data_IF_964025728730
#
_entry.id   IF_964025728730
#
_cell.length_a   1.000
_cell.length_b   1.000
_cell.length_c   1.000
_cell.angle_alpha   90.00
_cell.angle_beta   90.00
_cell.angle_gamma   90.00
#
_symmetry.space_group_name_H-M   'P 1'
#
loop_
_entity.id
_entity.type
_entity.pdbx_description
1 polymer ?
#
# COMPACT_ATOMS: atom_id res chain seq x y z
N UNK A 1 -13.53 -5.24 -2.52
CA UNK A 1 -12.47 -5.10 -1.74
C UNK A 1 -11.60 -6.47 -1.97
N UNK A 2 -11.75 -7.58 -2.77
CA UNK A 2 -11.09 -8.86 -3.02
C UNK A 2 -10.59 -8.63 -4.71
N UNK A 3 -11.15 -7.76 -5.51
CA UNK A 3 -10.22 -6.97 -6.34
C UNK A 3 -8.94 -6.44 -6.31
N UNK A 4 -9.24 -5.22 -5.11
CA UNK A 4 -7.88 -4.62 -4.97
C UNK A 4 -7.09 -5.52 -3.98
N UNK A 5 -7.14 -6.48 -3.56
CA UNK A 5 -6.48 -7.29 -3.21
C UNK A 5 -6.08 -8.26 -3.98
N UNK A 6 -6.08 -8.80 -4.72
CA UNK A 6 -5.92 -8.78 -5.99
C UNK A 6 -4.74 -8.41 -6.48
N UNK A 7 -5.37 -7.40 -7.08
CA UNK A 7 -4.50 -6.35 -8.20
C UNK A 7 -3.15 -6.01 -7.75
N UNK A 8 -3.54 -5.91 -6.27
CA UNK A 8 -2.63 -5.04 -5.81
C UNK A 8 -0.98 -5.74 -5.05
N UNK A 9 -1.70 -7.13 -5.00
CA UNK A 9 -0.35 -8.23 -4.55
C UNK A 9 0.06 -8.65 -6.08
N UNK A 10 -0.54 -8.41 -6.86
CA UNK A 10 -0.23 -8.83 -8.38
C UNK A 10 0.43 -7.81 -9.05
N UNK A 11 0.59 -6.64 -8.73
CA UNK A 11 1.56 -5.32 -8.84
C UNK A 11 2.57 -5.55 -7.86
N UNK A 12 2.65 -6.24 -6.65
CA UNK A 12 3.73 -6.28 -5.32
C UNK A 12 4.64 -7.27 -5.99
N UNK A 13 3.69 -8.23 -7.07
CA UNK A 13 4.40 -9.49 -7.19
C UNK A 13 5.63 -8.86 -8.49
N UNK A 14 5.33 -7.91 -9.19
CA UNK A 14 5.80 -7.53 -10.03
C UNK A 14 7.11 -6.95 -9.63
N UNK A 15 6.65 -6.28 -8.51
CA UNK A 15 7.77 -4.95 -8.20
C UNK A 15 8.84 -5.92 -7.61
N UNK A 16 8.03 -6.93 -6.71
CA UNK A 16 9.47 -7.64 -6.02
C UNK A 16 10.33 -8.61 -7.06
N UNK A 17 9.81 -9.29 -8.24
CA UNK A 17 10.32 -9.89 -9.02
C UNK A 17 11.32 -8.77 -9.61
N UNK A 18 11.07 -7.45 -9.67
CA UNK A 18 12.14 -6.26 -10.87
C UNK A 18 12.89 -6.32 -9.80
N UNK A 19 12.84 -6.14 -8.65
CA UNK A 19 13.49 -5.56 -7.46
C UNK A 19 14.78 -6.91 -6.86
N UNK A 20 14.32 -8.06 -6.75
CA UNK A 20 15.03 -8.95 -7.07
C UNK A 20 16.63 -9.26 -8.31
N UNK A 21 15.22 -9.15 -9.60
CA UNK A 21 16.38 -8.48 -10.57
C UNK A 21 17.55 -7.88 -10.79
N UNK A 22 17.53 -6.65 -9.57
CA UNK A 22 18.22 -5.72 -10.09
C UNK A 22 18.83 -5.34 -8.84
N UNK A 23 18.95 -6.71 -7.63
CA UNK A 23 19.97 -6.30 -7.14
C UNK A 23 19.29 -6.68 -5.66
N UNK A 24 17.95 -6.70 -5.40
CA UNK A 24 17.48 -6.87 -3.91
C UNK A 24 17.87 -8.07 -3.41
N UNK A 25 18.09 -7.63 -1.78
CA UNK A 25 18.81 -9.03 -1.27
C UNK A 25 17.32 -10.33 -1.60
N UNK A 26 18.05 -11.71 -1.64
CA UNK A 26 17.23 -12.60 -1.93
C UNK A 26 16.48 -13.39 -0.63
N UNK A 27 17.72 -12.92 0.64
CA UNK A 27 16.67 -13.38 2.04
C UNK A 27 15.93 -12.18 2.63
N UNK A 28 15.97 -11.37 1.74
CA UNK A 28 14.78 -9.96 2.43
C UNK A 28 13.18 -9.95 2.35
N UNK A 29 12.62 -10.80 3.43
CA UNK A 29 11.28 -11.02 3.77
C UNK A 29 9.87 -10.25 3.24
N UNK A 30 10.51 -9.00 3.43
CA UNK A 30 9.34 -8.14 2.49
C UNK A 30 8.72 -8.29 1.64
N UNK A 31 9.93 -8.63 0.63
CA UNK A 31 9.36 -9.07 -0.92
C UNK A 31 9.12 -10.76 -0.66
N UNK A 32 8.75 -10.90 0.02
CA UNK A 32 7.85 -12.72 0.44
C UNK A 32 6.57 -12.28 -0.36
N UNK A 33 6.20 -13.56 -0.76
CA UNK A 33 4.66 -13.87 -1.41
C UNK A 33 4.00 -13.64 0.16
N UNK A 34 4.19 -14.62 1.22
CA UNK A 34 3.34 -14.38 2.07
C UNK A 34 3.25 -12.88 2.58
N UNK A 35 4.34 -12.00 3.23
CA UNK A 35 4.68 -11.17 3.76
C UNK A 35 3.92 -9.95 2.91
N UNK A 36 3.67 -9.83 2.06
CA UNK A 36 3.27 -8.58 1.32
C UNK A 36 2.00 -8.76 0.91
N UNK A 37 1.50 -10.26 0.42
CA UNK A 37 -0.02 -10.51 0.34
C UNK A 37 -0.51 -9.97 1.77
N UNK A 38 -0.08 -10.48 2.96
CA UNK A 38 -0.68 -10.40 4.37
C UNK A 38 -0.86 -8.77 4.80
N UNK A 39 0.33 -8.17 4.49
CA UNK A 39 0.60 -6.61 4.72
C UNK A 39 -0.66 -6.11 4.07
N UNK A 40 -0.64 -6.35 2.70
CA UNK A 40 -1.32 -6.13 1.60
C UNK A 40 -2.93 -5.96 1.99
N UNK A 41 -3.38 -6.45 2.37
CA UNK A 41 -4.81 -7.34 2.80
C UNK A 41 -5.18 -6.55 4.35
N UNK A 42 -4.25 -6.83 4.74
CA UNK A 42 -4.60 -5.36 6.33
C UNK A 42 -4.25 -4.06 5.77
N UNK A 43 -3.59 -3.90 5.01
CA UNK A 43 -3.39 -2.27 4.64
C UNK A 43 -5.11 -1.74 3.67
N UNK A 44 -5.13 -2.80 2.52
CA UNK A 44 -6.33 -2.38 1.98
C UNK A 44 -8.11 -2.65 2.92
N UNK A 45 -8.25 -3.56 3.92
CA UNK A 45 -8.55 -3.59 5.08
C UNK A 45 -9.32 -2.20 5.97
N UNK A 46 -8.06 -1.92 6.42
CA UNK A 46 -8.08 -1.10 7.14
C UNK A 46 -8.21 0.29 6.47
N UNK A 47 -7.43 0.00 5.62
CA UNK A 47 -7.75 1.71 4.68
C UNK A 47 -9.26 1.60 4.00
N UNK A 48 -10.15 0.49 3.73
CA UNK A 48 -11.18 0.98 3.76
C UNK A 48 -12.49 1.16 5.12
N UNK A 49 -11.95 0.83 6.20
CA UNK A 49 -12.37 0.75 7.83
C UNK A 49 -12.49 2.83 7.62
N UNK A 50 -11.15 2.98 7.30
CA UNK A 50 -10.81 4.49 7.56
C UNK A 50 -11.39 5.15 6.68
N UNK A 51 -12.01 4.80 5.12
CA UNK A 51 -12.65 5.50 4.48
C UNK A 51 -13.95 5.61 4.96
N UNK A 52 -14.62 4.45 5.30
CA UNK A 52 -15.97 4.47 5.75
C UNK A 52 -16.16 5.30 6.99
N UNK A 53 -14.85 5.48 7.77
CA UNK A 53 -15.34 6.30 8.96
C UNK A 53 -15.27 7.62 8.49
N UNK A 54 -14.06 8.20 7.77
CA UNK A 54 -14.55 9.62 7.07
C UNK A 54 -15.53 9.96 6.79
N UNK A 55 -16.00 8.98 5.60
CA UNK A 55 -16.95 8.70 4.72
C UNK A 55 -18.55 9.19 6.11
N UNK A 56 -18.53 8.89 7.09
CA UNK A 56 -19.79 9.06 8.10
C UNK A 56 -19.74 10.23 9.12
N UNK A 57 -18.52 10.39 9.17
CA UNK A 57 -17.77 11.30 10.30
C UNK A 57 -17.58 12.94 9.86
N UNK A 58 -17.14 13.13 8.55
CA UNK A 58 -16.93 14.29 7.99
C UNK A 58 -17.66 15.14 7.40
N UNK A 59 -17.39 16.14 7.35
CA UNK A 59 -18.84 17.69 6.94
C UNK A 59 -18.23 17.38 5.35
N UNK A 60 -17.40 17.38 5.30
CA UNK A 60 -16.38 17.01 3.86
C UNK A 60 -14.99 16.00 3.53
N UNK A 61 -15.64 15.26 3.16
CA UNK A 61 -15.14 14.22 3.31
C UNK A 61 -14.16 13.57 1.78
N UNK A 62 -14.82 14.54 0.79
CA UNK A 62 -13.82 14.32 -0.46
C UNK A 62 -12.14 15.68 -0.02
N UNK A 63 -12.64 16.56 0.68
CA UNK A 63 -11.36 17.59 1.18
C UNK A 63 -10.36 16.53 1.81
N UNK A 64 -11.02 15.95 3.21
CA UNK A 64 -10.22 15.39 4.10
C UNK A 64 -9.78 14.53 3.38
N UNK A 65 -9.98 13.39 2.61
CA UNK A 65 -9.74 12.25 1.89
C UNK A 65 -8.14 12.55 0.75
N UNK A 66 -8.82 13.83 0.19
CA UNK A 66 -7.40 14.66 -0.77
C UNK A 66 -5.99 14.67 0.34
N UNK A 67 -6.27 15.24 1.55
CA UNK A 67 -5.20 15.20 2.13
C UNK A 67 -4.45 13.83 2.85
N UNK A 68 -5.85 13.38 3.78
CA UNK A 68 -5.42 12.08 4.65
C UNK A 68 -4.61 10.58 3.66
N UNK A 69 -5.37 10.74 2.52
CA UNK A 69 -4.69 9.67 1.56
C UNK A 69 -3.04 9.51 1.51
N UNK A 70 -2.54 10.52 0.87
CA UNK A 70 -1.15 10.84 0.68
C UNK A 70 -0.57 10.65 2.04
N UNK A 71 -0.71 11.53 3.12
CA UNK A 71 -0.68 11.96 4.73
C UNK A 71 0.08 10.36 5.11
N UNK A 72 -1.05 9.45 4.59
CA UNK A 72 -1.31 7.78 4.96
C UNK A 72 0.08 7.58 4.85
N UNK A 73 0.19 7.10 3.24
CA UNK A 73 1.62 6.76 2.43
C UNK A 73 2.49 7.34 2.69
N UNK A 74 2.59 8.20 3.12
CA UNK A 74 4.10 9.01 3.60
C UNK A 74 4.71 8.50 4.77
N UNK A 75 3.61 8.36 5.79
CA UNK A 75 3.85 7.72 6.60
C UNK A 75 3.82 6.50 6.67
N UNK A 76 3.45 5.35 6.13
CA UNK A 76 3.56 4.12 6.10
C UNK A 76 4.99 3.68 5.28
N UNK A 77 5.90 4.54 4.91
CA UNK A 77 6.98 4.77 4.34
C UNK A 77 7.98 4.54 5.52
N UNK A 78 7.65 5.18 6.82
CA UNK A 78 8.75 5.72 7.90
C UNK A 78 9.04 4.00 8.53
N UNK A 79 8.01 2.97 8.55
CA UNK A 79 8.72 1.43 8.60
C UNK A 79 10.49 1.12 7.78
N UNK A 80 9.90 1.47 6.53
CA UNK A 80 10.71 0.94 5.22
C UNK A 80 12.22 1.60 5.74
N UNK A 81 12.47 2.38 6.22
CA UNK A 81 13.53 2.92 6.07
C UNK A 81 14.64 2.78 6.98
N UNK A 82 14.08 2.07 8.36
CA UNK A 82 14.29 0.97 9.29
C UNK A 82 14.83 -0.38 8.63
N UNK A 83 14.40 -0.61 7.23
CA UNK A 83 15.07 -1.95 6.61
C UNK A 83 16.28 -1.64 5.51
N UNK A 84 16.65 -0.26 5.57
CA UNK A 84 17.66 -0.44 4.80
C UNK A 84 19.12 -0.90 4.91
N UNK A 85 19.57 -1.72 6.25
CA UNK A 85 20.34 -2.49 6.56
C UNK A 85 20.23 -3.73 5.67
N UNK A 86 19.08 -4.06 6.06
CA UNK A 86 18.74 -5.30 5.34
C UNK A 86 18.48 -5.59 4.07
N UNK A 87 17.56 -4.83 3.58
CA UNK A 87 17.15 -4.22 2.31
C UNK A 87 18.08 -3.84 1.20
N UNK A 88 19.01 -2.45 1.46
CA UNK A 88 19.28 -2.34 0.94
C UNK A 88 18.69 -1.17 0.10
N UNK A 89 18.96 -0.04 -0.89
CA UNK A 89 18.36 0.92 -1.46
C UNK A 89 17.32 0.17 -1.83
N UNK A 90 17.67 -0.72 -3.32
CA UNK A 90 16.76 -1.09 -3.69
C UNK A 90 15.46 -2.14 -3.15
N UNK A 91 16.14 -2.35 -2.15
CA UNK A 91 14.87 -3.27 -1.61
C UNK A 91 13.81 -2.05 -0.71
N UNK A 92 14.21 -1.03 -0.31
CA UNK A 92 13.50 -0.08 0.25
C UNK A 92 12.72 0.59 -0.67
N UNK A 93 13.30 0.95 -2.07
CA UNK A 93 12.86 1.31 -3.00
C UNK A 93 11.48 0.86 -2.97
N UNK A 94 11.95 -0.49 -3.36
CA UNK A 94 10.62 -1.70 -3.70
C UNK A 94 9.13 -1.18 -2.87
N UNK A 95 10.10 -1.61 -1.68
CA UNK A 95 8.91 -1.30 -0.57
C UNK A 95 7.68 0.32 -0.73
N UNK A 96 8.83 1.19 -0.83
CA UNK A 96 8.29 2.70 -0.87
C UNK A 96 6.96 2.30 -2.64
N UNK A 97 7.70 1.92 -3.42
CA UNK A 97 6.26 1.46 -4.86
C UNK A 97 5.80 0.78 -4.20
N UNK A 98 5.35 -0.25 -3.52
CA UNK A 98 4.29 -1.29 -3.20
C UNK A 98 3.64 -0.56 -2.73
N UNK A 99 3.74 0.18 -1.80
CA UNK A 99 2.56 0.82 -0.56
C UNK A 99 2.20 2.02 -1.38
N UNK A 100 2.68 2.94 -2.20
CA UNK A 100 1.96 3.74 -3.90
C UNK A 100 0.79 2.78 -4.49
N UNK A 101 1.09 1.78 -5.02
CA UNK A 101 0.69 0.46 -5.78
C UNK A 101 -0.54 0.24 -5.45
N UNK A 102 -0.52 -0.38 -3.90
CA UNK A 102 -1.22 -0.48 -3.13
C UNK A 102 -1.95 0.22 -2.69
N UNK A 103 -1.59 1.65 -2.05
CA UNK A 103 -2.81 3.06 -2.40
C UNK A 103 -3.60 3.61 -3.23
N UNK A 104 -2.79 3.74 -4.73
CA UNK A 104 -3.58 4.22 -5.76
C UNK A 104 -4.63 3.12 -6.17
N UNK A 105 -4.67 1.90 -6.43
CA UNK A 105 -5.51 0.51 -6.61
C UNK A 105 -6.66 0.43 -5.78
N UNK A 106 -6.72 0.56 -3.94
CA UNK A 106 -7.62 0.85 -2.95
C UNK A 106 -8.29 1.97 -3.47
N UNK A 107 -7.58 3.05 -3.09
CA UNK A 107 -8.11 4.36 -3.03
C UNK A 107 -9.17 4.23 -4.73
N UNK A 108 -8.72 3.64 -5.28
CA UNK A 108 -9.26 3.54 -6.74
C UNK A 108 -10.99 2.89 -6.84
N UNK A 109 -10.31 1.85 -5.58
CA UNK A 109 -11.39 0.90 -5.57
C UNK A 109 -12.67 1.18 -4.56
N UNK A 110 -11.97 2.12 -3.46
CA UNK A 110 -13.19 2.65 -2.45
C UNK A 110 -13.95 3.79 -3.11
N UNK A 111 -13.19 4.67 -3.87
CA UNK A 111 -14.23 5.40 -4.72
C UNK A 111 -15.03 5.15 -5.66
N UNK A 112 -14.91 3.67 -6.25
CA UNK A 112 -16.08 2.71 -6.62
C UNK A 112 -17.36 2.28 -6.62
N UNK A 113 -16.72 1.82 -5.03
CA UNK A 113 -17.81 0.64 -4.02
C UNK A 113 -18.33 2.20 -3.22
N UNK A 114 -17.65 2.71 -2.51
CA UNK A 114 -18.37 3.72 -1.52
C UNK A 114 -17.74 5.12 -1.93
N UNK A 115 -18.80 5.83 -3.08
CA UNK A 115 -18.58 7.00 -3.51
C UNK A 115 -18.72 8.13 -2.12
N UNK A 116 -18.05 9.56 -1.97
CA UNK A 116 -17.84 9.90 -0.96
C UNK A 116 -18.97 11.72 -1.59
N UNK A 117 -19.81 10.98 -2.56
CA UNK A 117 -21.01 12.62 -3.14
C UNK A 117 -22.19 11.21 -3.21
#
# INVERSE_FOLDING_TARGET
>A
MLAAIVLSSLANALIAVVARAIGAPDDFQPLDPGSYIFLTTVGVVAGALGWAAVRKLSGDPEKLIRWLAPVVVAVSFVPDFFLFGPGGATGVVALLLMHVAVAALAVTAYRKVMPLS
#
